data_IF_093889943720
#
_entry.id   IF_093889943720
#
_cell.length_a   1.000
_cell.length_b   1.000
_cell.length_c   1.000
_cell.angle_alpha   90.00
_cell.angle_beta   90.00
_cell.angle_gamma   90.00
#
_symmetry.space_group_name_H-M   'P 1'
#
loop_
_entity.id
_entity.type
_entity.pdbx_description
1 polymer ?
#
# COMPACT_ATOMS: atom_id res chain seq x y z
N UNK A 1 -1.93 57.70 0.84
CA UNK A 1 -3.12 57.30 1.68
C UNK A 1 -4.16 58.10 2.61
N UNK A 2 -3.85 59.65 3.20
CA UNK A 2 -4.73 59.85 4.13
C UNK A 2 -5.78 60.65 3.16
N UNK A 3 -4.93 61.17 1.92
CA UNK A 3 -5.66 61.73 1.30
C UNK A 3 -6.65 61.34 -0.23
N UNK A 4 -6.93 60.23 -0.16
CA UNK A 4 -7.49 59.29 -0.55
C UNK A 4 -9.02 59.04 0.13
N UNK A 5 -8.82 59.11 1.27
CA UNK A 5 -9.63 58.92 2.21
C UNK A 5 -10.69 60.28 2.86
N UNK A 6 -10.06 60.97 2.44
CA UNK A 6 -10.16 62.44 2.84
C UNK A 6 -10.74 63.15 1.60
N UNK A 7 -11.01 63.10 0.08
CA UNK A 7 -11.51 63.30 -0.71
C UNK A 7 -12.98 62.31 -0.69
N UNK A 8 -12.52 60.80 -0.38
CA UNK A 8 -13.87 60.33 0.04
C UNK A 8 -14.75 60.32 1.21
N UNK A 9 -14.26 60.91 2.05
CA UNK A 9 -15.56 62.04 3.13
C UNK A 9 -16.25 63.36 2.02
N UNK A 10 -15.20 64.01 1.69
CA UNK A 10 -15.64 65.25 1.06
C UNK A 10 -16.81 65.21 -0.09
N UNK A 11 -16.59 64.10 -0.75
CA UNK A 11 -17.44 63.83 -1.70
C UNK A 11 -18.66 62.95 -0.79
N UNK A 12 -18.60 62.53 0.10
CA UNK A 12 -19.88 61.27 0.90
C UNK A 12 -20.62 62.82 1.42
N UNK A 13 -20.22 64.39 2.14
CA UNK A 13 -20.87 65.10 2.72
C UNK A 13 -21.36 65.58 1.49
N UNK A 14 -21.01 65.85 0.56
CA UNK A 14 -21.41 66.75 -1.18
C UNK A 14 -22.96 65.92 -1.43
N UNK A 15 -22.96 64.65 -1.27
CA UNK A 15 -24.25 64.02 -1.89
C UNK A 15 -25.50 64.23 -0.81
N UNK A 16 -26.60 64.16 -1.73
CA UNK A 16 -27.99 64.39 -1.03
C UNK A 16 -28.08 63.26 -0.61
N UNK A 17 -29.24 63.86 0.25
CA UNK A 17 -29.98 62.13 0.96
C UNK A 17 -30.31 60.86 0.90
N UNK A 18 -30.95 61.11 -0.69
CA UNK A 18 -31.72 60.31 -1.66
C UNK A 18 -30.26 59.64 -2.24
N UNK A 19 -29.35 59.81 -2.64
CA UNK A 19 -28.24 59.88 -3.38
C UNK A 19 -27.27 58.83 -2.12
N UNK A 20 -27.06 59.14 -0.97
CA UNK A 20 -26.56 58.18 -0.08
C UNK A 20 -27.56 56.93 0.20
N UNK A 21 -28.86 57.10 0.57
CA UNK A 21 -29.80 56.22 0.31
C UNK A 21 -29.34 54.67 -0.36
N UNK A 22 -29.36 55.15 -1.94
CA UNK A 22 -29.20 54.94 -3.36
C UNK A 22 -27.56 53.99 -2.96
N UNK A 23 -26.57 54.43 -2.24
CA UNK A 23 -25.06 54.35 -2.71
C UNK A 23 -25.50 53.17 -1.14
N UNK A 24 -25.72 53.58 -0.33
CA UNK A 24 -25.75 52.19 0.75
C UNK A 24 -26.27 50.71 0.39
N UNK A 25 -27.41 51.40 -0.16
CA UNK A 25 -28.11 49.66 -0.38
C UNK A 25 -27.61 49.08 -1.75
N UNK A 26 -26.64 49.52 -2.91
CA UNK A 26 -26.05 49.74 -3.53
C UNK A 26 -24.57 48.51 -3.53
N UNK A 27 -24.28 48.90 -1.95
CA UNK A 27 -22.48 48.50 -1.67
C UNK A 27 -23.21 47.15 -0.37
N UNK A 28 -24.47 47.55 -0.04
CA UNK A 28 -25.04 46.27 1.13
C UNK A 28 -25.62 45.05 -0.42
N UNK A 29 -25.68 45.01 -1.23
CA UNK A 29 -26.20 44.36 -2.55
C UNK A 29 -25.01 43.88 -3.02
N UNK A 30 -24.00 44.37 -2.89
CA UNK A 30 -22.89 44.11 -3.83
C UNK A 30 -22.08 42.86 -2.59
N UNK A 31 -22.06 43.15 -1.24
CA UNK A 31 -21.90 42.77 -0.27
C UNK A 31 -22.87 41.51 0.06
N UNK A 32 -23.70 41.41 -0.33
CA UNK A 32 -24.67 40.36 -0.09
C UNK A 32 -24.55 39.00 -1.22
N UNK A 33 -24.20 40.02 -2.37
CA UNK A 33 -24.40 38.88 -3.63
C UNK A 33 -22.88 37.99 -3.39
N UNK A 34 -21.98 39.03 -2.51
CA UNK A 34 -20.93 38.23 -2.50
C UNK A 34 -20.71 37.05 -1.53
N UNK A 35 -21.30 37.40 -0.19
CA UNK A 35 -21.87 36.07 0.73
C UNK A 35 -22.37 35.19 0.04
N UNK A 36 -23.48 35.53 -0.88
CA UNK A 36 -24.24 34.69 -1.51
C UNK A 36 -23.70 33.69 -2.20
N UNK A 37 -22.89 34.12 -3.06
CA UNK A 37 -21.66 33.37 -4.36
C UNK A 37 -20.56 32.52 -3.23
N UNK A 38 -20.06 33.08 -2.07
CA UNK A 38 -18.93 32.19 -1.32
C UNK A 38 -19.87 31.42 -0.52
N UNK A 39 -21.23 31.10 -0.20
CA UNK A 39 -22.09 30.40 0.17
C UNK A 39 -22.67 29.42 -0.54
N UNK A 40 -22.51 29.84 -1.78
CA UNK A 40 -23.54 28.59 -2.68
C UNK A 40 -22.15 27.95 -3.50
N UNK A 41 -21.06 28.44 -3.62
CA UNK A 41 -19.81 27.65 -3.76
C UNK A 41 -19.02 26.48 -3.16
N UNK A 42 -20.05 26.20 -1.42
CA UNK A 42 -20.11 25.32 -0.69
C UNK A 42 -20.95 24.09 -0.79
N UNK A 43 -21.85 24.42 -2.27
CA UNK A 43 -22.79 23.42 -2.39
C UNK A 43 -21.91 22.13 -3.17
N UNK A 44 -22.44 20.96 -1.82
CA UNK A 44 -21.87 19.65 -2.23
C UNK A 44 -21.10 19.44 -3.31
N UNK A 45 -19.61 19.38 -2.75
CA UNK A 45 -18.27 18.56 -3.25
C UNK A 45 -18.73 17.03 -2.92
N UNK A 46 -19.11 16.23 -4.22
CA UNK A 46 -18.60 15.18 -4.11
C UNK A 46 -17.31 14.15 -3.77
N UNK A 47 -17.76 14.13 -2.21
CA UNK A 47 -16.53 13.50 -1.78
C UNK A 47 -15.93 12.31 -1.50
N UNK A 48 -14.81 12.03 -2.12
CA UNK A 48 -14.61 10.78 -2.89
C UNK A 48 -13.24 10.14 -2.12
N UNK A 49 -13.14 8.91 -1.57
CA UNK A 49 -12.30 8.20 -1.07
C UNK A 49 -10.88 8.62 -1.77
N UNK A 50 -10.12 9.36 -1.41
CA UNK A 50 -8.32 9.11 -1.87
C UNK A 50 -7.29 8.34 -0.98
N UNK A 51 -7.43 7.94 -0.22
CA UNK A 51 -6.67 6.78 0.60
C UNK A 51 -7.98 6.16 1.82
N UNK A 52 -7.33 4.86 2.01
CA UNK A 52 -8.09 3.85 2.60
C UNK A 52 -7.20 2.80 3.51
N UNK A 53 -7.49 2.37 4.84
CA UNK A 53 -6.46 1.11 5.29
C UNK A 53 -5.11 1.39 5.33
N UNK A 54 -4.64 2.94 5.31
CA UNK A 54 -3.50 3.07 5.55
C UNK A 54 -3.27 3.08 7.29
N UNK A 55 -2.14 3.04 7.75
CA UNK A 55 -1.72 3.11 9.41
C UNK A 55 -2.11 4.15 9.85
N UNK A 56 -2.23 4.64 11.08
CA UNK A 56 -2.32 5.96 11.61
C UNK A 56 -1.09 7.34 11.60
N UNK A 57 -0.13 6.28 11.76
CA UNK A 57 1.77 7.41 10.68
C UNK A 57 1.25 7.92 9.63
N UNK A 58 0.68 6.71 8.31
CA UNK A 58 0.75 7.02 7.39
C UNK A 58 -0.35 7.98 6.95
N UNK A 59 -1.49 8.25 7.57
CA UNK A 59 -2.89 8.83 7.37
C UNK A 59 -2.11 10.41 7.82
N UNK A 60 -1.70 10.43 9.04
CA UNK A 60 -0.91 11.83 9.39
C UNK A 60 -0.07 12.33 7.98
N UNK A 61 0.64 11.66 7.60
CA UNK A 61 1.89 12.01 6.43
C UNK A 61 1.04 12.27 5.13
N UNK A 62 -0.08 12.10 4.53
CA UNK A 62 -0.94 12.34 3.75
C UNK A 62 -2.07 13.54 4.04
N UNK A 63 -2.26 13.23 5.44
CA UNK A 63 -2.84 14.78 5.92
C UNK A 63 -2.14 15.91 5.61
N UNK A 64 -0.77 16.08 6.02
CA UNK A 64 -0.05 17.00 6.08
C UNK A 64 0.20 17.20 4.30
N UNK A 65 0.05 16.79 3.63
CA UNK A 65 0.32 16.64 1.96
C UNK A 65 -0.98 17.53 1.51
N UNK A 66 -2.35 17.30 2.38
CA UNK A 66 -3.24 17.50 1.68
C UNK A 66 -3.43 18.98 2.54
N UNK A 67 -2.79 19.17 3.49
CA UNK A 67 -2.68 20.20 4.51
C UNK A 67 -1.73 21.49 3.73
N UNK A 68 -0.82 21.06 2.82
CA UNK A 68 0.54 21.81 2.35
C UNK A 68 -0.33 22.33 0.94
N UNK A 69 -1.36 21.49 0.23
CA UNK A 69 -1.95 22.01 -1.05
C UNK A 69 -3.25 22.65 -0.78
N UNK A 70 -3.39 22.91 0.51
CA UNK A 70 -5.04 23.79 0.91
C UNK A 70 -6.07 22.56 -0.06
N UNK A 71 -6.28 21.58 0.35
CA UNK A 71 -6.88 20.69 -0.29
C UNK A 71 -7.86 20.38 0.91
N UNK A 72 -9.39 20.99 0.47
CA UNK A 72 -10.11 20.56 1.84
C UNK A 72 -10.82 18.64 1.71
N UNK A 73 -10.26 18.18 3.60
CA UNK A 73 -10.46 16.73 3.39
C UNK A 73 -11.54 16.53 4.39
N UNK A 74 -12.43 15.39 4.33
CA UNK A 74 -13.14 14.54 5.29
C UNK A 74 -12.34 13.19 6.13
N UNK A 75 -13.12 12.82 6.85
CA UNK A 75 -12.48 11.30 7.60
C UNK A 75 -13.75 10.40 7.52
N UNK A 76 -13.80 9.38 6.81
CA UNK A 76 -15.10 8.43 7.02
C UNK A 76 -15.51 8.25 8.79
N UNK A 77 -16.69 7.93 8.72
CA UNK A 77 -17.07 7.68 9.96
C UNK A 77 -16.28 6.63 10.69
N UNK A 78 -15.78 5.59 10.07
CA UNK A 78 -14.74 4.47 10.43
C UNK A 78 -13.42 5.28 10.99
N UNK A 79 -13.30 6.34 10.63
CA UNK A 79 -11.46 7.25 10.91
C UNK A 79 -10.54 6.97 10.27
N UNK A 80 -10.77 5.57 9.02
CA UNK A 80 -9.75 5.03 8.42
C UNK A 80 -9.65 5.60 7.65
N UNK A 81 -10.28 6.72 6.56
CA UNK A 81 -10.29 7.12 5.27
C UNK A 81 -10.25 8.26 5.51
N UNK A 82 -8.98 8.73 4.30
CA UNK A 82 -9.61 10.54 4.04
C UNK A 82 -10.09 10.33 2.55
N UNK A 83 -11.17 11.33 2.70
CA UNK A 83 -12.23 12.03 1.80
C UNK A 83 -11.42 13.44 0.89
N UNK A 84 -11.74 13.35 0.20
CA UNK A 84 -11.23 14.67 -0.66
C UNK A 84 -12.38 15.13 -2.31
N UNK A 85 -12.30 16.60 -2.61
CA UNK A 85 -13.06 16.41 -3.41
C UNK A 85 -12.51 15.78 -4.86
N UNK A 86 -13.84 15.30 -5.40
CA UNK A 86 -13.63 15.00 -6.79
C UNK A 86 -12.79 14.77 -7.82
N UNK A 87 -13.08 16.45 -7.79
CA UNK A 87 -12.10 17.37 -8.79
C UNK A 87 -10.81 17.32 -8.48
N UNK A 88 -10.29 17.64 -7.46
CA UNK A 88 -8.87 17.43 -6.74
C UNK A 88 -8.20 15.55 -6.50
N UNK A 89 -8.88 14.77 -6.60
CA UNK A 89 -8.57 13.58 -6.73
C UNK A 89 -7.44 13.29 -7.38
N UNK A 90 -7.49 13.00 -8.80
CA UNK A 90 -6.47 12.82 -9.26
C UNK A 90 -5.17 13.33 -9.38
N UNK A 91 -5.28 14.84 -8.87
CA UNK A 91 -3.83 15.53 -8.53
C UNK A 91 -2.97 15.07 -7.62
N UNK A 92 -3.89 14.35 -6.49
CA UNK A 92 -3.67 14.27 -5.21
C UNK A 92 -3.27 12.91 -5.03
N UNK A 93 -3.63 12.39 -6.09
CA UNK A 93 -3.23 10.69 -5.91
C UNK A 93 -1.72 10.75 -6.80
N UNK A 94 -1.66 11.54 -7.87
CA UNK A 94 -0.15 11.89 -8.15
C UNK A 94 0.73 12.40 -7.07
N UNK A 95 0.30 13.01 -6.46
CA UNK A 95 0.93 14.09 -5.13
C UNK A 95 1.74 12.81 -4.88
N UNK A 96 0.47 12.24 -4.04
CA UNK A 96 0.96 11.20 -2.96
C UNK A 96 2.05 10.12 -3.81
N UNK A 97 1.29 9.60 -4.67
CA UNK A 97 2.57 8.85 -5.76
C UNK A 97 3.76 8.95 -6.08
N UNK A 98 4.34 10.65 -5.71
CA UNK A 98 5.48 11.13 -5.94
C UNK A 98 6.27 10.95 -4.69
N UNK A 99 5.65 10.95 -4.14
CA UNK A 99 5.99 11.30 -2.07
C UNK A 99 6.44 9.71 -1.44
N UNK A 100 5.91 8.82 -2.28
CA UNK A 100 5.53 7.48 -1.77
C UNK A 100 4.54 7.32 -0.93
N UNK A 101 3.46 8.17 -0.57
CA UNK A 101 2.47 7.61 0.48
C UNK A 101 1.36 6.92 -0.27
N UNK A 102 0.66 6.18 0.45
CA UNK A 102 0.85 5.62 2.18
C UNK A 102 2.20 4.77 1.75
N UNK A 103 3.69 4.97 2.68
CA UNK A 103 4.00 3.43 2.80
C UNK A 103 3.50 2.23 3.18
N UNK A 104 2.41 2.22 3.98
CA UNK A 104 1.52 0.94 4.59
C UNK A 104 0.99 1.04 2.92
N UNK A 105 0.94 0.59 2.19
CA UNK A 105 0.51 1.08 0.84
C UNK A 105 0.17 -0.60 0.45
N UNK A 106 0.27 -1.73 0.97
CA UNK A 106 0.52 -3.12 0.30
C UNK A 106 -1.32 -3.32 -0.45
N UNK A 107 -1.17 -3.07 -1.73
CA UNK A 107 -2.66 -3.08 -2.21
C UNK A 107 -3.60 -4.29 -1.88
N UNK A 108 -4.21 -3.74 -1.04
CA UNK A 108 -5.21 -4.83 -0.28
C UNK A 108 -7.19 -4.05 -0.41
N UNK A 109 -8.01 -4.96 0.23
CA UNK A 109 -8.77 -5.43 -0.03
C UNK A 109 -10.15 -3.98 -0.69
N UNK A 110 -9.59 -2.58 -1.47
CA UNK A 110 -10.07 -1.80 -1.38
C UNK A 110 -10.61 -2.00 -3.23
N UNK A 111 -10.13 -2.97 -4.16
CA UNK A 111 -10.35 -3.20 -5.22
C UNK A 111 -11.69 -3.76 -5.49
N UNK A 112 -12.31 -4.69 -3.91
CA UNK A 112 -13.11 -5.17 -4.56
C UNK A 112 -14.68 -4.32 -3.83
N UNK A 113 -14.50 -3.47 -3.62
CA UNK A 113 -15.84 -2.72 -2.82
C UNK A 113 -16.51 -1.31 -4.11
N UNK A 114 -15.65 -1.33 -4.84
CA UNK A 114 -16.29 -0.58 -6.75
C UNK A 114 -16.14 -2.04 -7.59
N UNK A 115 -17.65 -2.81 -7.52
CA UNK A 115 -18.07 -3.21 -8.67
C UNK A 115 -17.11 -3.86 -9.68
N UNK A 116 -17.03 -5.31 -9.19
CA UNK A 116 -16.93 -6.05 -10.19
C UNK A 116 -17.95 -7.07 -10.74
N UNK A 117 -18.52 -7.03 -11.51
CA UNK A 117 -19.22 -8.32 -12.39
C UNK A 117 -17.96 -8.27 -13.72
N UNK A 118 -17.33 -9.74 -13.84
CA UNK A 118 -16.35 -10.21 -14.64
C UNK A 118 -14.85 -10.19 -14.41
N UNK A 119 -15.17 -10.56 -12.51
CA UNK A 119 -13.65 -11.11 -12.69
C UNK A 119 -13.05 -12.73 -12.72
N UNK A 120 -12.06 -12.87 -13.54
CA UNK A 120 -11.61 -14.06 -14.51
C UNK A 120 -11.01 -15.02 -13.50
N UNK A 121 -11.54 -16.06 -13.63
CA UNK A 121 -10.86 -17.19 -12.66
C UNK A 121 -9.38 -17.15 -12.65
N UNK A 122 -8.46 -17.09 -13.12
CA UNK A 122 -6.92 -15.91 -13.01
C UNK A 122 -6.91 -15.52 -12.03
N UNK A 123 -7.37 -14.28 -12.02
CA UNK A 123 -7.10 -13.04 -11.35
C UNK A 123 -7.67 -13.28 -10.18
N UNK A 124 -8.88 -14.39 -9.59
CA UNK A 124 -8.92 -14.92 -8.35
C UNK A 124 -8.05 -15.63 -7.93
N UNK A 125 -7.35 -17.02 -8.68
CA UNK A 125 -5.86 -17.81 -8.18
C UNK A 125 -4.81 -16.46 -7.87
N UNK A 126 -4.45 -15.44 -8.28
CA UNK A 126 -3.53 -14.74 -8.27
C UNK A 126 -3.23 -14.16 -7.15
N UNK A 127 -5.22 -13.62 -6.84
CA UNK A 127 -5.42 -13.10 -5.33
C UNK A 127 -5.01 -13.59 -4.17
N UNK A 128 -5.92 -14.91 -4.45
CA UNK A 128 -6.28 -15.59 -2.82
C UNK A 128 -4.26 -16.23 -2.78
N UNK A 129 -3.60 -16.63 -4.37
CA UNK A 129 -1.85 -16.40 -3.96
C UNK A 129 -1.32 -15.39 -3.67
N UNK A 130 -1.43 -14.39 -3.39
CA UNK A 130 -1.09 -13.23 -2.65
C UNK A 130 -1.18 -12.93 -1.77
N UNK A 131 -2.48 -12.92 -1.08
CA UNK A 131 -3.13 -12.64 -0.05
C UNK A 131 -2.32 -14.26 1.34
N UNK A 132 -2.07 -15.63 0.77
CA UNK A 132 -1.62 -16.14 1.53
C UNK A 132 0.12 -15.97 1.58
N UNK A 133 0.30 -15.31 0.40
CA UNK A 133 2.31 -15.00 0.92
C UNK A 133 2.26 -13.70 2.06
N UNK A 134 1.03 -12.56 1.33
CA UNK A 134 1.10 -11.95 3.03
C UNK A 134 0.95 -12.67 4.31
N UNK A 135 -0.06 -12.86 4.57
CA UNK A 135 0.09 -13.93 5.80
C UNK A 135 0.86 -14.44 6.29
N UNK A 136 1.50 -15.42 5.34
CA UNK A 136 2.77 -15.90 5.89
C UNK A 136 4.04 -14.98 6.41
N UNK A 137 3.97 -14.25 5.49
CA UNK A 137 5.13 -12.88 5.77
C UNK A 137 4.54 -12.97 7.07
N UNK A 138 3.66 -12.22 7.68
CA UNK A 138 3.14 -11.77 8.70
C UNK A 138 3.01 -12.63 9.81
N UNK A 139 3.10 -13.93 9.68
CA UNK A 139 3.39 -15.13 10.37
C UNK A 139 4.27 -15.05 11.00
N UNK A 140 5.47 -15.38 9.87
CA UNK A 140 7.01 -15.59 9.76
C UNK A 140 7.66 -14.74 10.75
N UNK A 141 7.55 -13.40 10.56
CA UNK A 141 7.50 -12.28 11.21
C UNK A 141 7.65 -12.37 12.78
N UNK A 142 6.46 -12.77 12.93
CA UNK A 142 5.55 -13.03 14.53
C UNK A 142 6.86 -14.08 15.45
N UNK A 143 8.15 -14.58 14.44
CA UNK A 143 8.95 -15.35 15.47
C UNK A 143 9.99 -14.21 16.06
N UNK A 144 10.72 -14.59 17.08
CA UNK A 144 11.68 -13.79 17.47
C UNK A 144 12.67 -13.25 16.97
N UNK A 145 12.99 -14.35 16.24
CA UNK A 145 14.63 -13.88 15.78
C UNK A 145 14.35 -12.96 14.19
N UNK A 146 13.43 -12.77 14.04
CA UNK A 146 12.93 -12.15 12.54
C UNK A 146 12.40 -11.15 12.72
N UNK A 147 12.77 -9.86 11.92
CA UNK A 147 12.38 -8.49 12.09
C UNK A 147 11.40 -7.99 10.53
N UNK A 148 11.63 -8.88 9.68
CA UNK A 148 10.75 -9.07 8.75
C UNK A 148 10.59 -10.08 7.80
N UNK A 149 9.67 -10.32 7.02
CA UNK A 149 9.83 -11.44 5.89
C UNK A 149 9.33 -11.27 5.08
N UNK A 150 9.59 -11.72 3.54
CA UNK A 150 8.68 -11.65 2.27
C UNK A 150 8.83 -13.00 2.52
N UNK A 151 7.25 -13.49 1.52
CA UNK A 151 7.43 -15.09 0.71
C UNK A 151 6.76 -14.66 -0.40
N UNK A 152 8.00 -15.88 -1.76
CA UNK A 152 7.42 -15.71 -2.75
C UNK A 152 6.53 -17.30 -2.76
N UNK A 153 5.46 -17.72 -3.41
CA UNK A 153 5.22 -18.61 -3.82
C UNK A 153 4.64 -18.88 -5.50
N UNK A 154 5.31 -19.79 -6.07
CA UNK A 154 5.32 -19.80 -7.38
C UNK A 154 4.38 -21.04 -8.15
N UNK A 155 3.56 -21.47 -8.66
CA UNK A 155 2.26 -22.30 -8.89
C UNK A 155 2.54 -22.54 -10.74
N UNK A 156 2.95 -23.23 -11.29
CA UNK A 156 3.04 -23.59 -12.30
C UNK A 156 1.27 -23.42 -13.28
N UNK A 157 1.03 -23.26 -13.87
CA UNK A 157 0.11 -23.43 -14.47
C UNK A 157 -0.67 -24.84 -14.83
N UNK A 158 -1.68 -24.76 -14.64
CA UNK A 158 -1.97 -26.41 -14.76
C UNK A 158 -1.97 -26.82 -16.39
N UNK A 159 -1.47 -27.23 -16.96
CA UNK A 159 -1.33 -27.89 -17.79
C UNK A 159 -1.49 -29.24 -17.70
N UNK A 160 -3.03 -29.73 -18.04
CA UNK A 160 -3.28 -31.20 -18.35
C UNK A 160 -1.98 -32.04 -18.85
N UNK A 161 -1.07 -32.08 -19.54
CA UNK A 161 -0.11 -32.56 -20.05
C UNK A 161 1.02 -32.27 -18.89
N UNK A 162 1.37 -33.87 -17.77
CA UNK A 162 2.30 -33.72 -17.15
C UNK A 162 3.62 -33.57 -17.56
N UNK A 163 4.59 -32.20 -17.82
CA UNK A 163 5.56 -32.01 -17.92
C UNK A 163 6.62 -32.83 -16.72
N UNK A 164 7.32 -33.32 -17.32
CA UNK A 164 8.36 -34.49 -16.69
C UNK A 164 9.74 -33.25 -16.12
N UNK A 165 9.21 -31.91 -16.20
CA UNK A 165 10.22 -30.95 -15.84
C UNK A 165 10.03 -30.90 -14.08
N UNK A 166 11.03 -31.27 -13.48
CA UNK A 166 11.19 -31.05 -12.02
C UNK A 166 10.82 -29.40 -11.65
N UNK A 167 11.30 -28.32 -12.60
CA UNK A 167 10.87 -27.30 -12.40
C UNK A 167 9.28 -26.64 -12.30
N UNK A 168 8.24 -27.74 -13.07
CA UNK A 168 6.99 -27.59 -13.03
C UNK A 168 6.43 -27.88 -11.89
N UNK A 169 7.13 -27.86 -10.62
CA UNK A 169 6.30 -28.16 -9.27
C UNK A 169 5.95 -26.97 -8.55
N UNK A 170 5.14 -26.85 -7.94
CA UNK A 170 5.02 -25.44 -6.79
C UNK A 170 6.15 -25.79 -6.03
N UNK A 171 6.49 -24.40 -6.01
CA UNK A 171 8.07 -24.42 -5.26
C UNK A 171 7.58 -22.58 -4.33
N UNK A 172 8.48 -22.32 -3.14
CA UNK A 172 8.35 -21.19 -2.66
C UNK A 172 9.47 -20.92 -2.17
N UNK A 173 10.05 -19.27 -2.26
CA UNK A 173 11.47 -18.74 -1.64
C UNK A 173 10.70 -17.84 -0.68
N UNK A 174 11.51 -17.72 0.86
CA UNK A 174 11.04 -17.01 1.72
C UNK A 174 12.99 -16.50 2.25
N UNK A 175 12.24 -14.71 2.19
CA UNK A 175 13.58 -14.58 2.55
C UNK A 175 13.06 -13.57 3.92
N UNK A 176 14.23 -13.40 4.70
CA UNK A 176 13.88 -13.15 6.38
C UNK A 176 15.17 -12.30 6.39
N UNK A 177 14.85 -11.26 7.51
CA UNK A 177 15.63 -10.07 7.89
C UNK A 177 15.82 -10.47 9.65
N UNK A 178 16.68 -10.96 9.38
CA UNK A 178 16.94 -11.47 10.70
C UNK A 178 18.08 -10.25 12.08
N UNK A 179 18.14 -9.23 11.13
CA UNK A 179 19.31 -7.96 11.84
C UNK A 179 20.56 -8.20 12.14
N UNK A 180 20.69 -9.68 11.41
CA UNK A 180 22.21 -10.21 11.70
C UNK A 180 22.65 -10.76 12.43
N UNK A 181 21.35 -11.90 13.03
CA UNK A 181 21.24 -12.88 13.96
C UNK A 181 21.57 -13.91 13.06
N UNK A 182 22.31 -14.82 13.57
CA UNK A 182 22.08 -16.64 12.68
C UNK A 182 20.55 -17.05 12.90
N UNK A 183 19.60 -17.64 12.19
CA UNK A 183 18.75 -17.93 12.24
C UNK A 183 19.08 -20.11 12.48
N UNK A 184 18.99 -20.55 13.29
CA UNK A 184 18.78 -21.45 13.75
C UNK A 184 17.92 -22.75 13.18
N UNK A 185 18.65 -24.54 12.81
CA UNK A 185 18.10 -24.76 12.01
C UNK A 185 16.45 -25.06 12.27
N UNK A 186 16.39 -25.66 13.55
CA UNK A 186 14.31 -25.59 14.10
C UNK A 186 13.44 -24.39 13.57
N UNK A 187 13.74 -23.10 13.72
CA UNK A 187 13.30 -22.23 13.22
C UNK A 187 13.31 -22.10 11.52
N UNK A 188 14.31 -22.15 10.69
CA UNK A 188 14.40 -22.79 9.56
C UNK A 188 13.32 -24.12 9.11
N UNK A 189 13.27 -25.12 9.55
CA UNK A 189 12.67 -26.29 9.79
C UNK A 189 10.85 -25.80 9.74
N UNK A 190 10.66 -24.66 10.88
CA UNK A 190 9.48 -24.60 11.31
C UNK A 190 8.80 -23.68 10.48
N UNK A 191 9.84 -22.22 9.14
CA UNK A 191 9.62 -21.94 8.31
C UNK A 191 8.96 -22.64 6.94
N UNK A 192 10.18 -24.04 6.55
CA UNK A 192 9.31 -24.30 5.74
C UNK A 192 8.70 -25.34 5.69
N UNK A 193 8.09 -25.85 6.93
CA UNK A 193 6.92 -26.61 6.90
C UNK A 193 5.92 -25.74 7.48
N UNK A 194 5.64 -24.68 7.72
CA UNK A 194 4.45 -23.84 8.09
C UNK A 194 4.08 -23.20 6.38
N UNK A 195 5.28 -22.85 5.91
CA UNK A 195 4.52 -22.54 3.91
C UNK A 195 4.36 -23.60 3.54
N UNK A 196 5.25 -24.85 3.69
CA UNK A 196 4.60 -26.41 2.81
C UNK A 196 3.31 -26.48 2.74
N UNK A 197 2.32 -26.64 4.34
CA UNK A 197 1.19 -26.65 4.76
C UNK A 197 0.02 -25.57 4.28
N UNK A 198 0.55 -24.15 4.19
CA UNK A 198 -0.37 -23.20 3.91
C UNK A 198 -0.53 -23.39 2.15
N UNK A 199 0.19 -23.63 1.52
CA UNK A 199 0.34 -24.30 0.40
C UNK A 199 0.12 -25.30 -0.47
N UNK A 200 -1.04 -25.79 -1.23
CA UNK A 200 -1.10 -26.71 -1.62
C UNK A 200 -0.32 -26.75 -2.91
N UNK A 201 0.55 -28.04 -2.49
CA UNK A 201 1.43 -28.72 -3.68
C UNK A 201 2.92 -28.30 -3.34
N UNK A 202 3.04 -27.30 -2.57
CA UNK A 202 4.68 -27.35 -1.98
C UNK A 202 5.06 -28.21 -1.27
N UNK A 203 6.17 -29.11 -1.23
CA UNK A 203 6.81 -29.89 -0.21
C UNK A 203 7.92 -29.10 0.32
N UNK A 204 8.05 -29.28 1.62
CA UNK A 204 9.01 -29.28 2.22
C UNK A 204 10.84 -28.60 1.84
N UNK A 205 10.79 -29.85 1.02
CA UNK A 205 12.08 -29.65 0.50
C UNK A 205 12.06 -28.84 -0.79
N UNK A 206 11.36 -28.17 -1.21
CA UNK A 206 10.85 -26.92 -2.11
C UNK A 206 10.94 -25.69 -1.82
N UNK A 207 10.98 -25.50 -0.99
CA UNK A 207 11.03 -24.31 0.30
C UNK A 207 12.49 -23.48 0.39
N UNK A 208 12.84 -22.87 0.06
CA UNK A 208 14.25 -22.37 0.24
C UNK A 208 13.64 -21.11 0.68
N UNK A 209 14.67 -21.45 2.12
CA UNK A 209 14.86 -20.32 3.27
C UNK A 209 16.28 -19.29 3.18
N UNK A 210 15.61 -17.82 2.86
CA UNK A 210 16.80 -16.71 2.44
C UNK A 210 17.22 -16.20 3.76
N UNK A 211 18.49 -15.66 3.99
CA UNK A 211 18.86 -14.70 5.24
C UNK A 211 18.83 -13.22 4.35
N UNK A 212 19.25 -11.89 5.41
CA UNK A 212 19.44 -10.78 4.53
C UNK A 212 20.79 -10.51 4.11
N UNK A 213 21.63 -11.72 4.96
CA UNK A 213 23.20 -11.33 4.37
C UNK A 213 23.35 -12.46 3.36
N UNK A 214 22.50 -13.19 2.53
CA UNK A 214 22.45 -13.71 1.24
C UNK A 214 22.97 -15.11 1.33
N UNK A 215 22.81 -15.99 2.64
CA UNK A 215 23.16 -17.32 3.04
C UNK A 215 21.49 -17.85 2.57
N UNK A 216 21.74 -19.09 2.04
CA UNK A 216 20.99 -20.04 1.92
C UNK A 216 21.00 -21.16 3.29
N UNK A 217 19.19 -20.35 4.24
CA UNK A 217 19.67 -21.41 5.20
C UNK A 217 18.67 -22.59 5.23
N UNK A 218 17.71 -22.81 4.21
CA UNK A 218 17.26 -24.42 4.04
C UNK A 218 18.32 -25.53 3.68
N UNK A 219 18.72 -26.61 4.22
CA UNK A 219 19.35 -26.81 3.40
C UNK A 219 18.72 -27.58 2.20
N UNK A 220 19.61 -27.54 0.77
CA UNK A 220 19.45 -28.02 0.00
C UNK A 220 18.86 -30.01 -0.05
N UNK A 221 18.23 -30.28 -0.17
CA UNK A 221 17.87 -31.61 -0.87
C UNK A 221 18.63 -31.69 -2.11
N UNK A 222 19.60 -31.07 -2.52
CA UNK A 222 20.15 -32.10 -3.02
C UNK A 222 20.02 -33.92 -3.17
N UNK A 223 19.88 -34.63 -4.23
CA UNK A 223 19.60 -36.03 -4.28
C UNK A 223 20.72 -36.44 -3.47
N UNK A 224 21.30 -36.21 -2.31
CA UNK A 224 22.51 -37.00 -1.51
C UNK A 224 22.74 -38.46 -1.57
N UNK A 225 22.21 -39.18 -2.51
CA UNK A 225 22.12 -40.33 -2.63
C UNK A 225 23.52 -41.01 -3.68
N UNK A 226 23.68 -39.76 -4.38
CA UNK A 226 24.76 -40.51 -5.80
C UNK A 226 25.75 -39.66 -5.58
N UNK A 227 26.28 -38.17 -4.82
CA UNK A 227 27.15 -37.53 -5.10
C UNK A 227 28.00 -37.79 -3.77
N UNK A 228 27.28 -37.98 -2.78
CA UNK A 228 27.92 -38.01 -1.25
C UNK A 228 29.00 -39.34 -0.96
N UNK A 229 28.01 -40.31 -1.69
CA UNK A 229 28.79 -42.12 -1.95
C UNK A 229 29.77 -42.20 -2.86
N UNK A 230 29.84 -41.93 -3.94
CA UNK A 230 31.11 -41.06 -5.08
C UNK A 230 32.85 -40.84 -4.25
N UNK A 231 31.95 -39.19 -3.36
CA UNK A 231 33.24 -38.52 -2.62
C UNK A 231 33.37 -39.19 -1.55
N UNK A 232 32.84 -40.85 -0.94
CA UNK A 232 33.48 -41.59 0.33
C UNK A 232 34.62 -42.88 0.11
N UNK A 233 33.32 -42.99 -1.35
CA UNK A 233 34.04 -44.29 -2.28
C UNK A 233 35.84 -43.81 -3.01
N UNK A 234 36.24 -42.58 -3.01
CA UNK A 234 37.17 -42.07 -3.53
C UNK A 234 38.14 -41.30 -2.95
N UNK A 235 37.60 -40.88 -1.46
CA UNK A 235 38.83 -41.42 -0.36
C UNK A 235 38.65 -42.06 0.17
N UNK A 236 38.14 -43.51 0.70
CA UNK A 236 38.59 -44.43 0.67
C UNK A 236 39.89 -45.38 -0.17
N UNK A 237 40.00 -45.09 -1.65
CA UNK A 237 40.47 -45.57 -2.62
C UNK A 237 41.38 -44.66 -2.79
N UNK A 238 42.21 -43.64 -2.10
CA UNK A 238 42.67 -42.97 -2.01
C UNK A 238 43.95 -42.86 -0.47
N UNK A 239 43.33 -44.06 0.19
CA UNK A 239 43.69 -44.51 1.58
C UNK A 239 44.58 -45.91 1.70
N UNK A 240 44.40 -46.26 0.39
CA UNK A 240 45.16 -47.75 -0.11
C UNK A 240 46.29 -47.51 -0.58
#
# INVERSE_FOLDING_TARGET
>A
MKERFEKLTELWEKLTPSRKLGLGVAVLGIIGLSIGILTWSGGSTDMRVLVSGADAKDLGEVVDVLKSNQVPFEYSESGDTILVPEDKRPAMRMELAMKGLPKSGDVGFEIFDEGNFGISDFVQRTNHTRAIQGELARTITMMDAIRSAKVFVVKPENNLLLSEDPNDRPSASVYVDTGGNTLDKPNVNAIQFLVARAVKGVNKSNVAVMDNQGNLLSDESESDGVAGVAGQMMKAYQAQ
#
